data_IF_541412638579
#
_entry.id   IF_541412638579
#
_cell.length_a   1.000
_cell.length_b   1.000
_cell.length_c   1.000
_cell.angle_alpha   90.00
_cell.angle_beta   90.00
_cell.angle_gamma   90.00
#
_symmetry.space_group_name_H-M   'P 1'
#
loop_
_entity.id
_entity.type
_entity.pdbx_description
1 polymer ?
#
# COMPACT_ATOMS: atom_id res chain seq x y z
N UNK A 1 -45.64 33.97 49.16
CA UNK A 1 -43.93 33.39 49.24
C UNK A 1 -44.10 32.01 48.04
N UNK A 2 -43.94 32.18 47.20
CA UNK A 2 -43.85 31.70 46.04
C UNK A 2 -41.92 30.99 45.45
N UNK A 3 -41.98 29.57 45.82
CA UNK A 3 -40.64 28.93 45.10
C UNK A 3 -41.00 27.80 44.18
N UNK A 4 -41.16 27.82 42.88
CA UNK A 4 -41.44 26.97 41.70
C UNK A 4 -39.80 25.91 41.72
N UNK A 5 -40.31 24.90 41.84
CA UNK A 5 -39.09 23.78 42.08
C UNK A 5 -38.55 24.02 40.59
N UNK A 6 -37.33 24.01 39.76
CA UNK A 6 -36.90 23.97 38.60
C UNK A 6 -36.68 22.17 38.00
N UNK A 7 -37.20 21.49 38.50
CA UNK A 7 -36.86 20.17 37.55
C UNK A 7 -36.46 20.31 36.39
N UNK A 8 -35.39 20.49 35.78
CA UNK A 8 -34.29 20.54 34.65
C UNK A 8 -34.42 19.28 34.23
N UNK A 9 -35.60 18.71 33.60
CA UNK A 9 -35.29 17.12 33.16
C UNK A 9 -33.78 17.25 31.96
N UNK A 10 -32.91 16.10 32.26
CA UNK A 10 -31.77 16.58 31.19
C UNK A 10 -32.92 15.60 30.12
N UNK A 11 -32.59 16.17 28.94
CA UNK A 11 -32.91 15.94 27.43
C UNK A 11 -31.63 14.76 27.57
N UNK A 12 -31.74 13.39 27.47
CA UNK A 12 -31.19 12.20 26.84
C UNK A 12 -31.08 12.54 25.96
N UNK A 13 -29.82 12.91 25.13
CA UNK A 13 -29.44 13.21 23.74
C UNK A 13 -29.54 11.77 23.13
N UNK A 14 -30.65 11.57 22.67
CA UNK A 14 -30.55 10.03 22.35
C UNK A 14 -29.15 10.04 21.06
N UNK A 15 -28.20 8.72 20.80
CA UNK A 15 -27.69 9.25 19.52
C UNK A 15 -28.14 9.25 17.96
N UNK A 16 -27.73 10.14 17.81
CA UNK A 16 -28.39 10.74 16.10
C UNK A 16 -27.80 9.57 16.00
N UNK A 17 -28.76 8.58 15.41
CA UNK A 17 -28.88 7.42 14.60
C UNK A 17 -28.55 7.91 12.65
N UNK A 18 -27.34 7.18 12.93
CA UNK A 18 -26.35 7.67 11.43
C UNK A 18 -27.71 6.79 10.53
N UNK A 19 -27.40 7.85 9.45
CA UNK A 19 -27.96 7.80 8.22
C UNK A 19 -27.79 6.02 7.76
N UNK A 20 -28.91 5.45 7.56
CA UNK A 20 -28.40 3.71 7.05
C UNK A 20 -28.18 2.48 8.01
N UNK A 21 -29.13 2.07 8.63
CA UNK A 21 -28.95 0.94 8.88
C UNK A 21 -28.56 -0.23 7.95
N UNK A 22 -27.53 -0.58 7.37
CA UNK A 22 -27.32 -1.15 6.54
C UNK A 22 -27.66 -2.69 6.33
N UNK A 23 -28.81 -2.65 5.47
CA UNK A 23 -28.95 -3.92 4.86
C UNK A 23 -27.88 -4.92 5.08
N UNK A 24 -28.80 -6.23 5.11
CA UNK A 24 -27.74 -7.76 5.23
C UNK A 24 -27.15 -7.40 4.15
N UNK A 25 -27.44 -7.80 3.10
CA UNK A 25 -27.00 -7.66 1.65
C UNK A 25 -26.22 -6.43 1.39
N UNK A 26 -26.31 -5.00 2.22
CA UNK A 26 -24.76 -4.00 1.84
C UNK A 26 -23.60 -4.51 2.47
N UNK A 27 -23.70 -5.01 4.15
CA UNK A 27 -22.95 -5.21 4.75
C UNK A 27 -22.04 -6.91 3.80
N UNK A 28 -22.73 -7.66 3.49
CA UNK A 28 -21.98 -8.70 2.59
C UNK A 28 -21.39 -8.09 1.17
N UNK A 29 -21.96 -7.44 0.53
CA UNK A 29 -21.35 -6.50 -0.95
C UNK A 29 -20.14 -6.06 -0.14
N UNK A 30 -20.15 -4.82 0.99
CA UNK A 30 -19.17 -4.12 1.30
C UNK A 30 -17.93 -5.38 1.32
N UNK A 31 -17.85 -6.33 2.53
CA UNK A 31 -17.48 -7.53 2.93
C UNK A 31 -16.17 -7.88 1.47
N UNK A 32 -17.75 -8.34 0.30
CA UNK A 32 -16.65 -8.91 -0.32
C UNK A 32 -16.31 -7.66 -1.50
N UNK A 33 -16.43 -6.65 -1.51
CA UNK A 33 -15.77 -5.65 -2.26
C UNK A 33 -14.72 -5.40 -1.73
N UNK A 34 -14.27 -5.78 -0.28
CA UNK A 34 -12.76 -5.33 0.49
C UNK A 34 -12.13 -6.77 0.08
N UNK A 35 -12.69 -7.87 -0.20
CA UNK A 35 -12.25 -9.09 0.08
C UNK A 35 -12.04 -9.27 -1.62
N UNK A 36 -12.34 -8.58 -2.42
CA UNK A 36 -12.14 -8.31 -3.64
C UNK A 36 -11.07 -7.67 -4.06
N UNK A 37 -10.67 -6.51 -3.34
CA UNK A 37 -9.99 -5.45 -3.55
C UNK A 37 -8.52 -5.76 -2.70
N UNK A 38 -8.20 -6.89 -1.97
CA UNK A 38 -7.45 -7.22 -0.82
C UNK A 38 -6.69 -8.27 -2.09
N UNK A 39 -7.59 -9.14 -2.63
CA UNK A 39 -7.01 -10.20 -3.19
C UNK A 39 -6.48 -10.01 -4.58
N UNK A 40 -7.09 -8.72 -5.23
CA UNK A 40 -6.57 -8.19 -6.13
C UNK A 40 -5.13 -7.16 -5.80
N UNK A 41 -5.04 -7.04 -4.87
CA UNK A 41 -3.72 -6.09 -4.18
C UNK A 41 -2.67 -7.46 -4.69
N UNK A 42 -3.31 -8.03 -3.67
CA UNK A 42 -2.31 -9.22 -3.47
C UNK A 42 -1.88 -10.17 -4.96
N UNK A 43 -2.48 -10.56 -6.02
CA UNK A 43 -2.37 -10.58 -6.94
C UNK A 43 -1.23 -9.86 -7.81
N UNK A 44 -1.48 -8.63 -7.45
CA UNK A 44 -0.52 -7.55 -8.97
C UNK A 44 0.98 -7.62 -8.22
N UNK A 45 0.93 -7.98 -6.90
CA UNK A 45 2.56 -8.34 -6.50
C UNK A 45 2.84 -9.66 -6.42
N UNK A 46 1.81 -10.69 -6.51
CA UNK A 46 2.43 -12.30 -7.03
C UNK A 46 2.62 -12.47 -8.93
N UNK A 47 2.16 -11.56 -8.99
CA UNK A 47 2.62 -11.60 -10.67
C UNK A 47 3.71 -11.26 -10.94
N UNK A 48 4.58 -10.69 -9.93
CA UNK A 48 5.98 -9.90 -9.95
C UNK A 48 6.81 -10.98 -9.36
N UNK A 49 6.12 -11.89 -8.66
CA UNK A 49 7.25 -12.79 -7.81
C UNK A 49 8.39 -13.54 -9.14
N UNK A 50 7.77 -14.12 -10.24
CA UNK A 50 7.93 -14.74 -10.80
C UNK A 50 8.95 -14.71 -11.92
N UNK A 51 9.53 -13.37 -12.56
CA UNK A 51 10.28 -13.02 -13.64
C UNK A 51 11.39 -12.95 -12.37
N UNK A 52 11.29 -12.34 -11.08
CA UNK A 52 12.62 -12.49 -10.25
C UNK A 52 12.94 -13.00 -9.36
N UNK A 53 12.87 -14.38 -9.41
CA UNK A 53 13.41 -15.79 -8.78
C UNK A 53 14.65 -16.08 -8.29
N UNK A 54 14.55 -15.91 -6.91
CA UNK A 54 15.89 -16.13 -6.50
C UNK A 54 16.87 -17.39 -7.30
N UNK A 55 17.73 -17.64 -7.11
CA UNK A 55 19.07 -16.05 -6.62
C UNK A 55 19.38 -15.46 -7.66
N UNK A 56 18.94 -15.43 -9.11
CA UNK A 56 19.45 -14.85 -9.93
C UNK A 56 18.49 -13.47 -10.24
N UNK A 57 17.70 -13.45 -9.73
CA UNK A 57 16.62 -12.12 -10.05
C UNK A 57 16.05 -11.83 -11.08
N UNK A 58 16.67 -12.36 -12.19
CA UNK A 58 16.35 -12.22 -13.92
C UNK A 58 18.12 -11.15 -13.69
N UNK A 59 18.55 -10.90 -12.94
CA UNK A 59 19.63 -10.31 -13.35
C UNK A 59 20.69 -11.20 -14.55
N UNK A 60 21.16 -10.41 -15.43
CA UNK A 60 21.78 -11.02 -16.67
C UNK A 60 22.91 -10.36 -16.48
N UNK A 61 23.85 -10.69 -16.72
CA UNK A 61 25.90 -10.18 -16.36
C UNK A 61 26.10 -8.78 -17.12
N UNK A 62 25.21 -8.23 -17.87
CA UNK A 62 25.25 -7.48 -18.99
C UNK A 62 23.97 -6.07 -18.37
N UNK A 63 23.61 -6.64 -18.08
CA UNK A 63 22.11 -5.36 -16.67
C UNK A 63 20.99 -5.13 -18.08
N UNK A 64 20.96 -4.90 -19.51
CA UNK A 64 20.67 -4.38 -20.09
C UNK A 64 19.46 -4.95 -20.43
N UNK A 65 18.85 -6.25 -20.37
CA UNK A 65 17.77 -6.95 -21.13
C UNK A 65 17.24 -8.08 -19.93
N UNK A 66 16.60 -7.60 -19.35
CA UNK A 66 15.68 -8.43 -18.55
C UNK A 66 15.65 -8.35 -16.30
N UNK A 67 15.05 -8.69 -15.66
CA UNK A 67 15.03 -9.02 -14.76
C UNK A 67 14.83 -8.02 -13.72
N UNK A 68 15.02 -7.77 -12.17
CA UNK A 68 15.24 -6.88 -11.41
C UNK A 68 16.56 -5.84 -11.56
N UNK A 69 17.34 -6.05 -12.19
CA UNK A 69 18.68 -5.28 -12.10
C UNK A 69 18.04 -4.47 -13.49
N UNK A 70 17.85 -4.67 -14.56
CA UNK A 70 17.87 -3.80 -15.34
C UNK A 70 16.56 -2.39 -14.87
N UNK A 71 15.57 -2.78 -14.10
CA UNK A 71 14.72 -1.61 -13.76
C UNK A 71 15.60 -0.87 -12.60
N UNK A 72 16.32 -1.21 -11.62
CA UNK A 72 17.14 -1.03 -10.79
C UNK A 72 18.00 0.17 -11.54
N UNK A 73 19.04 -0.14 -12.73
CA UNK A 73 19.53 0.42 -13.28
C UNK A 73 18.86 1.70 -14.23
N UNK A 74 17.48 1.27 -14.73
CA UNK A 74 16.32 2.00 -15.80
C UNK A 74 16.45 3.62 -14.19
N UNK A 75 15.83 3.05 -13.25
CA UNK A 75 15.93 3.86 -12.07
C UNK A 75 17.16 4.70 -11.74
N UNK A 76 18.36 4.61 -11.83
CA UNK A 76 19.20 5.31 -11.89
C UNK A 76 19.87 6.09 -12.64
N UNK A 77 19.54 5.63 -14.53
CA UNK A 77 19.51 6.38 -15.28
C UNK A 77 18.76 7.37 -15.77
N UNK A 78 17.37 7.26 -15.19
CA UNK A 78 16.25 8.16 -15.25
C UNK A 78 16.58 8.97 -13.86
N UNK A 79 17.43 8.96 -12.94
CA UNK A 79 16.97 9.52 -11.65
C UNK A 79 17.71 11.26 -11.84
N UNK A 80 18.30 10.96 -13.07
CA UNK A 80 19.07 12.92 -13.47
C UNK A 80 18.10 13.84 -14.03
N UNK A 81 16.81 13.00 -14.36
CA UNK A 81 16.36 13.92 -15.48
C UNK A 81 15.16 14.64 -14.87
N UNK A 82 14.35 15.50 -15.53
CA UNK A 82 13.68 16.61 -15.02
C UNK A 82 12.09 16.17 -14.72
N UNK A 83 12.03 14.78 -13.57
CA UNK A 83 11.15 13.77 -13.65
C UNK A 83 9.84 14.62 -12.74
N UNK A 84 8.66 14.36 -13.45
CA UNK A 84 7.50 14.56 -13.11
C UNK A 84 6.46 13.29 -12.60
N UNK A 85 5.53 13.91 -12.07
CA UNK A 85 4.37 13.29 -10.91
C UNK A 85 3.11 13.59 -11.52
N UNK A 86 2.12 12.77 -11.31
CA UNK A 86 0.24 13.33 -12.32
C UNK A 86 0.49 14.05 -13.25
N UNK A 87 0.78 13.49 -14.36
CA UNK A 87 1.17 14.04 -15.64
C UNK A 87 -0.84 14.10 -16.14
N UNK A 88 -1.25 15.40 -16.25
CA UNK A 88 -2.38 15.96 -16.97
C UNK A 88 -2.11 16.34 -18.04
N UNK A 89 -2.37 16.03 -19.59
CA UNK A 89 -2.86 16.72 -20.18
C UNK A 89 -4.23 17.30 -20.52
N UNK A 90 -3.93 18.78 -20.42
CA UNK A 90 -5.44 19.82 -20.27
C UNK A 90 -5.93 20.14 -21.85
N UNK A 91 -4.92 20.59 -22.10
CA UNK A 91 -5.52 20.73 -23.83
C UNK A 91 -4.24 20.02 -25.03
N UNK A 92 -4.78 18.52 -25.75
CA UNK A 92 -4.47 18.05 -26.81
C UNK A 92 -3.75 19.08 -27.55
N UNK A 93 -3.06 20.23 -27.50
CA UNK A 93 -2.29 21.16 -28.14
C UNK A 93 -0.85 20.43 -28.32
N UNK A 94 -0.07 20.20 -29.43
CA UNK A 94 1.65 19.59 -29.44
C UNK A 94 2.15 21.29 -29.36
N UNK A 95 2.51 21.75 -28.34
CA UNK A 95 2.88 21.42 -27.21
C UNK A 95 2.07 21.78 -26.16
N UNK A 96 1.74 20.87 -25.26
CA UNK A 96 0.40 21.45 -24.96
C UNK A 96 0.71 21.81 -23.27
N UNK A 97 -0.06 22.57 -22.28
CA UNK A 97 -0.25 22.85 -21.14
C UNK A 97 -0.19 21.69 -20.38
N UNK A 98 0.11 20.81 -20.20
CA UNK A 98 0.68 19.64 -19.05
C UNK A 98 0.76 20.33 -17.63
N UNK A 99 -0.01 19.59 -16.78
CA UNK A 99 -0.33 19.96 -14.91
C UNK A 99 0.71 19.02 -14.85
N UNK A 100 2.18 19.25 -14.13
CA UNK A 100 2.44 17.54 -13.85
C UNK A 100 2.84 18.35 -12.22
N UNK A 101 3.42 17.18 -11.12
CA UNK A 101 4.23 18.03 -9.97
C UNK A 101 5.51 17.63 -10.44
N UNK A 102 6.79 18.53 -10.12
CA UNK A 102 8.29 18.00 -10.18
C UNK A 102 8.94 17.85 -8.97
N UNK A 103 8.86 16.02 -9.55
CA UNK A 103 9.74 15.22 -8.56
C UNK A 103 10.81 14.89 -8.45
N UNK A 104 11.57 16.07 -9.12
CA UNK A 104 12.90 15.76 -9.44
C UNK A 104 14.11 15.40 -8.18
N UNK A 105 13.69 15.97 -7.32
CA UNK A 105 14.83 16.28 -5.99
C UNK A 105 14.44 14.69 -4.96
N UNK A 106 12.97 13.96 -5.42
CA UNK A 106 13.01 12.49 -4.86
C UNK A 106 13.54 11.50 -5.80
N UNK A 107 13.27 12.10 -7.07
CA UNK A 107 14.26 11.02 -8.08
C UNK A 107 15.61 10.78 -7.66
N UNK A 108 16.21 11.89 -7.53
CA UNK A 108 17.75 11.82 -7.38
C UNK A 108 18.22 11.61 -5.85
N UNK A 109 17.25 11.83 -4.82
CA UNK A 109 17.70 10.65 -3.92
C UNK A 109 17.51 9.43 -3.93
N UNK A 110 16.31 9.14 -4.65
CA UNK A 110 16.21 7.23 -5.09
C UNK A 110 17.48 6.76 -5.82
N UNK A 111 18.35 7.82 -6.61
CA UNK A 111 19.17 7.49 -7.24
C UNK A 111 20.62 7.23 -6.76
N UNK A 112 20.61 8.31 -5.75
CA UNK A 112 21.63 8.14 -4.95
C UNK A 112 21.41 7.74 -4.02
N UNK A 113 20.31 6.72 -3.45
CA UNK A 113 20.25 5.61 -2.50
C UNK A 113 20.55 3.95 -3.79
N UNK A 114 20.06 3.98 -4.65
CA UNK A 114 20.21 3.18 -5.48
C UNK A 114 21.53 2.71 -6.02
N UNK A 115 22.60 3.75 -6.43
CA UNK A 115 24.02 3.63 -6.80
C UNK A 115 24.76 3.43 -5.37
N UNK A 116 24.65 3.87 -4.37
CA UNK A 116 25.65 3.70 -3.26
C UNK A 116 25.24 2.66 -2.49
N UNK A 117 24.03 2.35 -2.59
CA UNK A 117 23.64 0.92 -1.35
C UNK A 117 22.88 -0.14 -1.99
N UNK A 118 21.85 0.18 -2.60
CA UNK A 118 21.32 -0.67 -3.93
C UNK A 118 22.29 -1.95 -4.51
N UNK A 119 22.51 -1.17 -5.59
CA UNK A 119 23.51 -2.02 -6.66
C UNK A 119 24.75 -2.57 -5.91
N UNK A 120 25.16 -1.97 -5.18
CA UNK A 120 26.80 -3.16 -4.70
C UNK A 120 25.92 -3.92 -3.54
N UNK A 121 25.12 -3.92 -3.29
CA UNK A 121 24.51 -5.01 -2.86
C UNK A 121 22.65 -5.88 -2.93
N UNK A 122 23.08 -5.81 -4.64
CA UNK A 122 21.82 -6.06 -5.29
C UNK A 122 21.48 -7.86 -4.35
N UNK A 123 22.28 -8.50 -4.47
CA UNK A 123 21.96 -10.21 -3.71
C UNK A 123 21.49 -10.15 -2.74
N UNK A 124 21.16 -9.28 -1.83
CA UNK A 124 20.83 -9.04 -0.73
C UNK A 124 19.29 -8.28 -0.92
N UNK A 125 19.40 -7.05 -1.24
CA UNK A 125 18.18 -6.54 -1.81
C UNK A 125 17.19 -7.45 -2.55
N UNK A 126 17.46 -8.13 -3.82
CA UNK A 126 17.05 -8.99 -4.31
C UNK A 126 15.90 -9.82 -3.40
N UNK A 127 16.84 -10.33 -2.61
CA UNK A 127 15.70 -11.48 -1.37
C UNK A 127 14.78 -10.12 -0.61
N UNK A 128 15.08 -9.37 -0.51
CA UNK A 128 14.11 -7.97 0.61
C UNK A 128 13.12 -7.93 -0.22
N UNK A 129 13.51 -7.77 -1.40
CA UNK A 129 12.25 -7.23 -2.75
C UNK A 129 11.43 -8.49 -2.97
N UNK A 130 11.76 -9.47 -3.33
CA UNK A 130 11.11 -10.69 -3.48
C UNK A 130 10.73 -11.32 -2.02
N UNK A 131 11.29 -11.13 -0.99
CA UNK A 131 10.04 -11.29 -0.05
C UNK A 131 8.93 -10.35 0.63
N UNK A 132 9.24 -9.25 0.23
CA UNK A 132 8.31 -8.28 0.64
C UNK A 132 6.79 -8.62 -0.38
N UNK A 133 7.59 -8.83 -1.66
CA UNK A 133 6.44 -8.98 -2.45
C UNK A 133 5.56 -10.34 -2.13
N UNK A 134 6.21 -11.07 -1.50
CA UNK A 134 5.64 -12.63 -1.74
C UNK A 134 5.05 -12.32 0.05
N UNK A 135 5.32 -11.62 0.77
CA UNK A 135 4.82 -11.21 2.56
C UNK A 135 3.52 -10.53 2.04
N UNK A 136 3.30 -9.64 0.91
CA UNK A 136 2.60 -8.55 0.71
C UNK A 136 1.40 -9.12 -0.14
N UNK A 137 1.74 -10.50 -0.71
CA UNK A 137 0.86 -11.44 -1.50
C UNK A 137 0.21 -12.19 -0.41
N UNK A 138 1.18 -12.97 0.47
CA UNK A 138 -0.03 -14.23 1.76
C UNK A 138 -0.68 -12.86 2.64
N UNK A 139 -0.37 -11.58 3.12
CA UNK A 139 -0.56 -10.71 3.78
C UNK A 139 -2.07 -10.37 3.16
N UNK A 140 -2.13 -10.39 1.86
CA UNK A 140 -3.22 -9.48 1.44
C UNK A 140 -4.46 -10.41 0.87
N UNK A 141 -4.06 -11.61 0.38
CA UNK A 141 -4.85 -12.77 -0.02
C UNK A 141 -5.19 -13.77 1.26
N UNK A 142 -4.64 -13.71 2.04
CA UNK A 142 -5.05 -15.01 3.30
C UNK A 142 -5.78 -13.72 4.57
N UNK A 143 -5.53 -12.58 4.33
CA UNK A 143 -6.07 -11.98 5.32
C UNK A 143 -5.29 -11.87 6.69
N UNK A 144 -3.77 -12.30 6.43
CA UNK A 144 -3.26 -12.12 7.88
C UNK A 144 -1.94 -11.17 7.53
N UNK A 145 -2.17 -10.40 8.88
CA UNK A 145 -1.33 -9.17 9.40
C UNK A 145 -1.64 -8.10 8.16
N UNK A 146 -2.95 -7.88 7.34
CA UNK A 146 -3.04 -7.41 6.81
C UNK A 146 -2.76 -5.78 6.68
N UNK A 147 -2.65 -5.25 7.38
CA UNK A 147 -2.32 -3.82 7.38
C UNK A 147 -0.54 -3.49 7.92
N UNK A 148 -0.39 -4.69 7.94
CA UNK A 148 1.66 -5.11 7.45
C UNK A 148 1.71 -4.95 6.54
N UNK A 149 1.18 -6.00 5.41
CA UNK A 149 1.39 -6.44 4.27
C UNK A 149 0.90 -4.77 3.41
N UNK A 150 -0.76 -4.32 3.74
CA UNK A 150 -0.66 -3.05 3.09
C UNK A 150 0.47 -2.24 3.02
N UNK A 151 0.84 -1.58 4.45
CA UNK A 151 2.11 -0.74 4.60
C UNK A 151 3.07 -1.10 3.89
N UNK A 152 3.43 -2.45 3.60
CA UNK A 152 4.49 -3.12 2.89
C UNK A 152 4.54 -2.75 1.40
N UNK A 153 3.15 -2.88 0.62
CA UNK A 153 2.76 -2.72 -0.26
C UNK A 153 2.78 -0.97 -0.61
N UNK A 154 2.42 -0.04 0.15
CA UNK A 154 2.56 0.95 0.36
C UNK A 154 4.18 1.76 -0.01
N UNK A 155 4.95 0.77 1.00
CA UNK A 155 6.26 1.04 0.98
C UNK A 155 7.00 0.90 -0.32
N UNK A 156 7.04 -0.34 -0.79
CA UNK A 156 7.17 -0.29 -2.16
C UNK A 156 6.66 -0.20 -3.21
N UNK A 157 5.25 -0.01 -3.53
CA UNK A 157 4.38 0.52 -4.52
C UNK A 157 4.90 2.30 -4.54
N UNK A 158 5.52 2.76 -3.52
CA UNK A 158 5.61 4.69 -3.51
C UNK A 158 7.32 4.41 -4.13
N UNK A 159 8.50 3.60 -3.64
CA UNK A 159 9.34 2.99 -4.21
C UNK A 159 9.11 2.96 -5.78
N UNK A 160 8.82 2.22 -6.63
CA UNK A 160 8.21 1.89 -7.93
C UNK A 160 7.65 3.22 -8.32
N UNK A 161 7.05 3.82 -7.88
CA UNK A 161 6.33 5.02 -8.14
C UNK A 161 6.72 6.33 -8.55
N UNK A 162 8.06 6.39 -7.15
CA UNK A 162 9.09 7.51 -7.78
C UNK A 162 10.31 6.94 -8.52
N UNK A 163 10.66 5.63 -8.66
CA UNK A 163 12.08 5.54 -9.09
C UNK A 163 11.49 5.29 -10.76
N UNK A 164 10.29 4.93 -11.26
CA UNK A 164 9.71 4.46 -12.75
C UNK A 164 8.65 5.73 -12.93
N UNK A 165 8.82 6.92 -12.46
CA UNK A 165 7.83 8.22 -13.00
C UNK A 165 7.84 8.06 -14.47
N UNK A 166 9.13 8.21 -15.16
CA UNK A 166 8.91 8.66 -16.29
C UNK A 166 9.82 7.21 -17.25
N UNK A 167 10.22 6.38 -16.46
CA UNK A 167 11.07 4.79 -17.55
C UNK A 167 9.64 5.00 -18.33
N UNK A 168 10.42 5.38 -20.09
CA UNK A 168 9.65 5.24 -21.20
C UNK A 168 8.66 4.38 -21.44
N UNK A 169 8.64 2.67 -21.07
CA UNK A 169 8.27 2.19 -21.17
C UNK A 169 6.84 1.55 -20.33
N UNK A 170 6.91 2.56 -18.79
CA UNK A 170 6.54 2.57 -17.69
C UNK A 170 4.91 3.55 -18.22
N UNK A 171 4.06 3.29 -17.19
CA UNK A 171 3.09 4.03 -17.18
C UNK A 171 2.75 4.31 -15.45
N UNK A 172 3.02 5.76 -15.48
CA UNK A 172 3.40 6.18 -13.65
C UNK A 172 1.95 5.70 -12.93
N UNK A 173 0.23 6.22 -13.74
CA UNK A 173 -0.85 5.59 -13.12
C UNK A 173 -1.08 4.06 -12.58
N UNK A 174 -0.07 3.32 -13.17
CA UNK A 174 0.11 1.89 -12.72
C UNK A 174 0.22 1.79 -10.97
N UNK A 175 1.57 2.68 -10.75
CA UNK A 175 1.95 2.52 -9.60
C UNK A 175 1.39 3.33 -8.41
N UNK A 176 0.79 4.54 -8.88
CA UNK A 176 -0.52 5.56 -8.41
C UNK A 176 -1.67 5.00 -7.75
N UNK A 177 -2.02 3.61 -9.11
CA UNK A 177 -2.99 2.84 -8.13
C UNK A 177 -2.66 2.24 -7.61
N UNK A 178 -1.76 1.26 -7.28
CA UNK A 178 -1.34 0.27 -6.23
C UNK A 178 -1.03 1.23 -5.33
N UNK A 179 -0.27 2.12 -4.90
CA UNK A 179 -0.14 3.03 -3.96
C UNK A 179 -1.71 3.01 -3.08
N UNK A 180 -2.77 4.19 -4.09
CA UNK A 180 -4.02 4.47 -3.82
C UNK A 180 -4.83 3.15 -3.16
N UNK A 181 -4.52 2.29 -3.56
CA UNK A 181 -4.69 0.52 -3.51
C UNK A 181 -4.77 0.50 -1.93
N UNK A 182 -3.36 0.39 -2.11
CA UNK A 182 -2.61 -0.05 -0.58
C UNK A 182 -3.18 1.06 0.55
N UNK A 183 -3.07 1.85 -0.09
CA UNK A 183 -3.28 3.11 1.28
C UNK A 183 -5.04 2.78 1.99
N UNK A 184 -5.84 2.44 0.94
CA UNK A 184 -7.14 2.54 0.98
C UNK A 184 -7.30 0.91 2.30
N UNK A 185 -6.19 -0.15 1.30
CA UNK A 185 -6.46 -1.50 2.28
C UNK A 185 -5.43 -0.91 3.97
N UNK A 186 -5.03 -0.16 3.69
CA UNK A 186 -4.13 0.02 5.13
C UNK A 186 -4.99 0.59 6.41
N UNK A 187 -6.09 1.75 5.59
CA UNK A 187 -7.07 2.04 6.33
C UNK A 187 -8.32 1.31 7.22
N UNK A 188 -8.80 0.06 5.82
CA UNK A 188 -9.98 -0.54 5.76
C UNK A 188 -9.71 -1.86 7.12
N UNK A 189 -7.97 -2.31 6.63
CA UNK A 189 -8.04 -3.67 7.38
C UNK A 189 -8.58 -5.05 7.21
N UNK A 190 -8.59 -5.38 5.35
CA UNK A 190 -8.92 -6.31 4.92
C UNK A 190 -9.40 -8.16 6.04
N UNK A 191 -8.38 -7.95 6.90
CA UNK A 191 -7.72 -8.68 7.62
C UNK A 191 -9.39 -8.79 8.73
N UNK A 192 -9.72 -7.88 8.86
CA UNK A 192 -11.02 -7.43 9.69
C UNK A 192 -12.19 -8.03 9.68
N UNK A 193 -12.45 -8.00 7.81
CA UNK A 193 -13.61 -8.48 7.47
C UNK A 193 -13.75 -9.89 6.73
N UNK A 194 -12.55 -10.51 6.30
CA UNK A 194 -12.30 -11.99 5.39
C UNK A 194 -11.07 -12.06 6.14
N UNK A 195 -10.19 -13.48 6.62
CA UNK A 195 -9.08 -13.92 6.50
C UNK A 195 -8.94 -14.11 7.70
N UNK A 196 -7.65 -14.63 8.28
CA UNK A 196 -7.12 -14.79 9.51
C UNK A 196 -6.89 -13.74 10.57
N UNK A 197 -6.96 -12.85 10.41
CA UNK A 197 -6.91 -11.79 11.38
C UNK A 197 -8.40 -11.97 11.95
N UNK A 198 -9.17 -11.78 11.66
CA UNK A 198 -10.74 -12.41 12.53
C UNK A 198 -10.73 -13.61 13.21
N UNK A 199 -9.88 -14.28 13.37
CA UNK A 199 -9.88 -15.71 14.06
C UNK A 199 -8.88 -15.24 14.94
N UNK A 200 -7.75 -14.33 14.57
CA UNK A 200 -6.98 -14.63 15.88
C UNK A 200 -6.94 -13.33 16.66
N UNK A 201 -8.03 -12.29 16.18
CA UNK A 201 -8.37 -11.01 17.00
C UNK A 201 -8.92 -11.31 18.11
N UNK A 202 -9.28 -11.88 18.96
CA UNK A 202 -10.35 -12.49 19.93
C UNK A 202 -9.63 -13.10 20.96
N UNK A 203 -8.75 -13.77 20.53
CA UNK A 203 -7.47 -14.28 21.44
C UNK A 203 -6.13 -12.96 21.83
N UNK A 204 -6.06 -12.18 20.88
CA UNK A 204 -5.47 -11.15 20.98
C UNK A 204 -5.97 -9.63 21.81
N UNK A 205 -7.13 -9.69 21.40
CA UNK A 205 -7.84 -8.94 22.50
C UNK A 205 -7.88 -9.19 24.05
N UNK A 206 -7.58 -10.61 24.69
CA UNK A 206 -7.93 -11.03 25.86
C UNK A 206 -5.97 -10.69 26.42
N UNK A 207 -4.93 -11.26 25.06
CA UNK A 207 -3.75 -10.95 25.65
C UNK A 207 -3.10 -9.41 26.15
N UNK A 208 -3.80 -8.66 25.14
CA UNK A 208 -4.19 -6.55 25.48
C UNK A 208 -4.69 -6.35 26.39
N UNK A 209 -5.79 -6.94 27.35
CA UNK A 209 -6.41 -6.78 28.02
C UNK A 209 -5.83 -7.22 29.55
N UNK A 210 -4.78 -8.31 29.71
CA UNK A 210 -3.64 -9.05 30.52
C UNK A 210 -2.59 -7.82 30.78
N UNK A 211 -2.25 -6.99 30.04
CA UNK A 211 -1.58 -5.92 29.90
C UNK A 211 -0.09 -6.14 29.28
N UNK A 212 -0.16 -7.42 28.03
CA UNK A 212 0.82 -7.94 27.41
C UNK A 212 1.08 -6.37 26.17
N UNK A 213 2.55 -5.82 26.02
CA UNK A 213 2.41 -4.85 24.76
C UNK A 213 2.56 -5.46 23.58
N UNK A 214 3.29 -6.66 23.46
CA UNK A 214 2.77 -7.32 22.30
C UNK A 214 1.16 -8.15 22.04
N UNK A 215 0.86 -7.82 22.87
CA UNK A 215 -1.22 -8.07 22.10
C UNK A 215 -2.01 -6.96 21.69
N UNK A 216 -1.46 -5.71 22.55
CA UNK A 216 -1.52 -4.47 21.83
C UNK A 216 -0.49 -3.56 20.36
N UNK A 217 0.53 -4.74 20.39
CA UNK A 217 0.98 -4.41 19.24
C UNK A 217 0.29 -4.99 17.57
N UNK A 218 -0.03 -6.40 17.85
CA UNK A 218 -0.19 -7.12 17.41
C UNK A 218 -1.60 -6.90 16.55
N UNK A 219 -2.77 -6.35 17.61
CA UNK A 219 -4.22 -5.95 17.29
C UNK A 219 -4.29 -4.68 16.77
N UNK A 220 -2.99 -3.73 16.20
CA UNK A 220 -3.18 -2.95 15.90
C UNK A 220 -2.98 -3.10 14.19
N UNK A 221 -2.00 -4.05 14.27
CA UNK A 221 -1.70 -4.33 12.74
C UNK A 221 -2.85 -5.69 12.17
N UNK A 222 -3.56 -6.54 13.03
CA UNK A 222 -4.61 -7.10 12.70
C UNK A 222 -5.93 -6.33 12.43
#
# INVERSE_FOLDING_TARGET
>A
MAQINSAGGQRQEQPREGIYSSSRLERTITVIAIAIASIGLGYLFFTQLWWKVPPEFGCRNDFTRGGLCFFIEEESAIAGDPNKLLKADIIGSNPGSELSVPIGWATQLNGVFIDNVVQPNIRWFGYVIWGTEAFIFLSMCLGFFSRLGALAAIGQGTQLMIGLSNAPSEWEWSYILIVLLAVAMFGIAPGRYFGLDRLLRPRLKVLSQRGSRVGRLLLLFT
#
